data_IF_756000190781
#
_entry.id   IF_756000190781
#
_cell.length_a   1.000
_cell.length_b   1.000
_cell.length_c   1.000
_cell.angle_alpha   90.00
_cell.angle_beta   90.00
_cell.angle_gamma   90.00
#
_symmetry.space_group_name_H-M   'P 1'
#
loop_
_entity.id
_entity.type
_entity.pdbx_description
1 polymer ?
#
# COMPACT_ATOMS: atom_id res chain seq x y z
N UNK A 1 -17.26 -2.15 -18.31
CA UNK A 1 -16.48 -0.87 -18.42
C UNK A 1 -15.59 -0.45 -17.44
N UNK A 2 -14.35 -0.65 -17.41
CA UNK A 2 -13.31 -0.47 -16.56
C UNK A 2 -13.59 1.61 -16.11
N UNK A 3 -13.83 2.04 -15.28
CA UNK A 3 -13.94 3.60 -15.06
C UNK A 3 -12.42 4.12 -14.93
N UNK A 4 -12.94 5.34 -15.06
CA UNK A 4 -11.64 5.85 -15.00
C UNK A 4 -10.72 6.30 -13.53
N UNK A 5 -9.66 6.15 -13.36
CA UNK A 5 -9.68 6.02 -12.09
C UNK A 5 -10.06 7.34 -11.32
N UNK A 6 -9.97 8.66 -11.66
CA UNK A 6 -10.37 9.96 -11.23
C UNK A 6 -11.83 9.99 -11.05
N UNK A 7 -12.76 8.66 -11.60
CA UNK A 7 -13.92 8.57 -11.25
C UNK A 7 -14.35 7.98 -10.46
N UNK A 8 -13.08 6.67 -9.85
CA UNK A 8 -13.63 5.87 -8.89
C UNK A 8 -13.20 6.56 -7.74
N UNK A 9 -11.97 7.76 -7.64
CA UNK A 9 -11.35 8.09 -6.55
C UNK A 9 -12.85 9.42 -6.19
N UNK A 10 -13.88 10.11 -7.03
CA UNK A 10 -14.24 11.19 -6.60
C UNK A 10 -15.87 10.49 -6.23
N UNK A 11 -16.28 9.30 -7.09
CA UNK A 11 -17.52 9.11 -6.95
C UNK A 11 -17.72 8.12 -5.63
N UNK A 12 -16.64 6.93 -4.73
CA UNK A 12 -16.84 6.16 -4.03
C UNK A 12 -17.44 6.35 -3.24
N UNK A 13 -18.30 5.92 -2.80
CA UNK A 13 -19.70 6.17 -1.23
C UNK A 13 -20.40 7.10 -1.64
N UNK A 14 -20.40 7.85 -2.82
CA UNK A 14 -21.31 8.90 -3.20
C UNK A 14 -22.77 8.21 -3.65
N UNK A 15 -23.89 8.71 -2.59
CA UNK A 15 -25.39 8.68 -2.89
C UNK A 15 -25.94 6.82 -2.71
N UNK A 16 -24.88 5.87 -1.80
CA UNK A 16 -25.00 4.14 -1.50
C UNK A 16 -25.47 4.63 -0.16
N UNK A 17 -26.09 6.01 0.66
CA UNK A 17 -26.89 5.69 2.38
C UNK A 17 -28.26 5.97 1.92
N UNK A 18 -28.51 4.65 2.18
CA UNK A 18 -29.76 3.93 2.25
C UNK A 18 -31.48 4.54 2.99
N UNK A 19 -30.49 4.52 4.25
CA UNK A 19 -30.94 5.42 5.51
C UNK A 19 -31.49 7.00 5.72
N UNK A 20 -30.46 8.15 5.04
CA UNK A 20 -30.70 9.06 4.68
C UNK A 20 -30.58 9.69 3.57
N UNK A 21 -30.11 9.30 2.35
CA UNK A 21 -29.95 9.46 1.03
C UNK A 21 -28.79 10.64 1.21
N UNK A 22 -27.76 11.02 2.09
CA UNK A 22 -26.71 11.53 2.17
C UNK A 22 -26.00 11.20 0.79
N UNK A 23 -25.10 12.41 0.37
CA UNK A 23 -24.62 12.18 -1.14
C UNK A 23 -23.44 12.37 -0.46
N UNK A 24 -22.75 12.64 0.58
CA UNK A 24 -21.08 11.85 1.29
C UNK A 24 -21.25 10.90 2.36
N UNK A 25 -21.08 10.03 2.15
CA UNK A 25 -21.10 8.76 3.41
C UNK A 25 -21.08 8.68 4.52
N UNK A 26 -21.87 9.11 5.30
CA UNK A 26 -21.80 9.42 7.00
C UNK A 26 -20.51 8.59 7.34
N UNK A 27 -20.33 8.69 9.11
CA UNK A 27 -19.17 9.00 9.85
C UNK A 27 -19.72 7.94 10.59
N UNK A 28 -19.89 6.63 10.82
CA UNK A 28 -20.11 5.69 11.75
C UNK A 28 -18.87 5.35 12.93
N UNK A 29 -19.19 6.19 13.98
CA UNK A 29 -18.15 5.78 15.06
C UNK A 29 -18.32 4.90 15.84
N UNK A 30 -19.65 4.24 15.91
CA UNK A 30 -20.31 3.20 16.79
C UNK A 30 -19.08 2.32 16.91
N UNK A 31 -18.65 1.76 17.95
CA UNK A 31 -17.70 0.43 18.34
C UNK A 31 -18.92 -1.12 18.43
N UNK A 32 -20.67 -0.92 18.44
CA UNK A 32 -20.97 -2.17 17.92
C UNK A 32 -22.55 -1.84 17.36
N UNK A 33 -22.64 -2.93 16.50
CA UNK A 33 -23.90 -2.81 15.94
C UNK A 33 -25.12 -3.74 16.32
N UNK A 34 -26.36 -3.52 16.39
CA UNK A 34 -26.96 -4.71 17.19
C UNK A 34 -27.15 -5.59 16.04
N UNK A 35 -28.04 -6.92 17.07
CA UNK A 35 -28.31 -8.14 15.91
C UNK A 35 -29.85 -8.14 15.44
N UNK A 36 -29.95 -8.98 15.19
CA UNK A 36 -31.57 -8.89 14.23
C UNK A 36 -31.90 -10.03 15.09
N UNK A 37 -31.50 -10.90 16.18
CA UNK A 37 -31.75 -11.92 16.96
C UNK A 37 -30.45 -12.27 18.30
N UNK A 38 -30.92 -13.58 18.60
CA UNK A 38 -30.30 -14.12 19.10
C UNK A 38 -28.94 -14.67 18.26
N UNK A 39 -27.72 -14.33 18.15
CA UNK A 39 -27.06 -15.24 18.11
C UNK A 39 -26.81 -14.98 15.96
N UNK A 40 -27.64 -14.16 15.95
CA UNK A 40 -28.23 -13.36 14.65
C UNK A 40 -27.31 -11.96 13.89
N UNK A 41 -25.90 -12.12 13.60
CA UNK A 41 -25.13 -10.61 13.45
C UNK A 41 -25.58 -10.28 12.50
N UNK A 42 -25.90 -8.98 11.87
CA UNK A 42 -25.31 -7.81 10.67
C UNK A 42 -24.28 -8.30 10.17
N UNK A 43 -24.37 -7.46 8.32
CA UNK A 43 -22.75 -7.04 8.00
C UNK A 43 -21.70 -6.58 9.25
N UNK A 44 -22.36 -5.92 10.10
CA UNK A 44 -21.69 -5.20 10.95
C UNK A 44 -22.18 -5.94 12.62
N UNK A 45 -21.14 -6.05 13.53
CA UNK A 45 -21.52 -6.32 14.83
C UNK A 45 -20.35 -5.62 15.53
N UNK A 46 -18.74 -5.33 15.06
CA UNK A 46 -18.06 -4.88 16.21
C UNK A 46 -16.89 -3.85 14.97
N UNK A 47 -16.64 -3.45 15.66
CA UNK A 47 -15.85 -1.79 14.62
C UNK A 47 -14.39 -2.05 14.05
N UNK A 48 -13.67 -2.86 15.11
CA UNK A 48 -12.50 -3.73 14.96
C UNK A 48 -12.50 -4.45 13.62
N UNK A 49 -13.60 -5.67 14.08
CA UNK A 49 -13.95 -6.35 12.72
C UNK A 49 -14.43 -5.82 11.19
N UNK A 50 -15.46 -4.85 11.05
CA UNK A 50 -16.11 -4.44 10.04
C UNK A 50 -16.41 -2.85 10.39
N UNK A 51 -16.47 -1.82 9.17
CA UNK A 51 -17.16 -0.75 9.74
C UNK A 51 -17.12 -0.20 8.46
N UNK A 52 -18.63 0.22 8.47
CA UNK A 52 -19.39 1.13 7.19
C UNK A 52 -18.58 2.12 6.47
N UNK A 53 -17.78 2.91 7.51
CA UNK A 53 -17.08 4.14 7.20
C UNK A 53 -15.58 3.55 5.93
N UNK A 54 -15.02 2.60 7.28
CA UNK A 54 -13.60 2.04 6.62
C UNK A 54 -13.88 1.01 5.59
N UNK A 55 -15.02 0.24 5.52
CA UNK A 55 -15.45 -0.47 4.42
C UNK A 55 -15.68 0.32 2.82
N UNK A 56 -15.96 1.76 2.93
CA UNK A 56 -16.17 2.72 2.02
C UNK A 56 -14.83 2.95 1.17
N UNK A 57 -13.78 3.19 1.85
CA UNK A 57 -12.67 3.71 1.56
C UNK A 57 -11.73 1.94 1.05
N UNK A 58 -11.85 1.51 1.74
CA UNK A 58 -11.24 0.23 1.49
C UNK A 58 -11.85 -0.20 0.10
N UNK A 59 -12.73 -0.16 -0.42
CA UNK A 59 -13.64 -0.53 -1.94
C UNK A 59 -12.81 0.62 -2.66
N UNK A 60 -12.56 1.82 -2.13
CA UNK A 60 -12.49 2.63 -3.32
C UNK A 60 -10.74 2.47 -3.51
N UNK A 61 -10.08 2.69 -2.74
CA UNK A 61 -8.66 1.69 -2.70
C UNK A 61 -8.56 0.34 -3.44
N UNK A 62 -9.19 -0.42 -3.40
CA UNK A 62 -9.28 -1.91 -4.35
C UNK A 62 -9.63 -1.27 -5.72
N UNK A 63 -10.39 -0.71 -5.72
CA UNK A 63 -10.69 -0.61 -7.46
C UNK A 63 -9.55 0.25 -8.13
N UNK A 64 -8.62 1.14 -7.11
CA UNK A 64 -8.17 2.20 -7.77
C UNK A 64 -6.15 1.15 -7.96
N UNK A 65 -6.79 0.36 -7.30
CA UNK A 65 -4.98 -0.94 -7.70
C UNK A 65 -5.56 -2.07 -8.33
N UNK A 66 -6.93 -2.27 -8.51
CA UNK A 66 -7.82 -3.27 -9.60
C UNK A 66 -7.27 -4.14 -8.55
N UNK A 67 -7.38 -4.56 -7.39
CA UNK A 67 -7.36 -5.76 -6.90
C UNK A 67 -8.51 -6.22 -6.11
N UNK A 68 -8.84 -7.19 -5.41
CA UNK A 68 -9.64 -8.07 -5.00
C UNK A 68 -10.68 -7.58 -3.80
N UNK A 69 -9.95 -6.62 -3.05
CA UNK A 69 -9.92 -6.36 -1.62
C UNK A 69 -9.10 -5.60 -1.29
N UNK A 70 -9.22 -4.68 -0.40
CA UNK A 70 -8.33 -4.25 0.61
C UNK A 70 -8.64 -4.35 2.44
N UNK A 71 -7.51 -4.38 3.20
CA UNK A 71 -7.52 -4.14 4.33
C UNK A 71 -7.14 -2.04 4.87
N UNK A 72 -8.01 -1.53 5.47
CA UNK A 72 -7.86 -0.49 6.10
C UNK A 72 -6.66 -0.69 7.69
N UNK A 73 -5.38 -0.54 7.74
CA UNK A 73 -4.50 -0.08 9.08
C UNK A 73 -4.47 1.05 9.75
N UNK A 74 -4.56 1.19 11.00
CA UNK A 74 -4.02 2.51 11.88
C UNK A 74 -2.78 3.24 11.22
N UNK A 75 -1.67 2.31 10.60
CA UNK A 75 -0.63 3.06 10.02
C UNK A 75 -0.29 2.27 8.89
N UNK A 76 0.93 2.72 8.02
CA UNK A 76 1.85 1.48 7.57
C UNK A 76 2.25 0.55 7.43
N UNK A 77 3.10 1.07 9.13
CA UNK A 77 3.77 0.10 9.39
C UNK A 77 3.36 -1.47 9.83
N UNK A 78 1.87 -0.80 10.13
CA UNK A 78 0.72 -2.03 10.46
C UNK A 78 0.15 -2.82 9.45
N UNK A 79 0.12 -2.03 8.15
CA UNK A 79 0.06 -2.82 6.77
C UNK A 79 1.27 -3.88 6.50
N UNK A 80 2.42 -3.40 6.60
CA UNK A 80 3.55 -4.40 6.53
C UNK A 80 3.68 -5.46 7.89
N UNK A 81 3.26 -4.88 8.88
CA UNK A 81 3.03 -6.02 9.95
C UNK A 81 2.37 -6.70 9.42
N UNK A 82 0.96 -6.72 9.35
CA UNK A 82 0.18 -7.46 8.79
C UNK A 82 0.36 -8.33 7.51
N UNK A 83 0.99 -7.98 6.74
CA UNK A 83 1.69 -8.97 5.61
C UNK A 83 2.60 -9.94 6.28
N UNK A 84 3.57 -9.46 6.99
CA UNK A 84 4.64 -10.30 7.60
C UNK A 84 3.84 -11.45 8.62
N UNK A 85 2.85 -11.06 9.16
CA UNK A 85 1.75 -12.10 10.08
C UNK A 85 1.08 -13.08 9.44
N UNK A 86 0.59 -12.73 7.84
CA UNK A 86 -0.05 -13.78 7.54
C UNK A 86 0.61 -14.57 6.32
N UNK A 87 2.16 -14.04 6.14
CA UNK A 87 2.49 -14.58 4.98
C UNK A 87 4.10 -15.55 5.75
N UNK A 88 4.07 -15.26 6.78
CA UNK A 88 5.86 -15.61 7.78
C UNK A 88 5.71 -16.27 8.81
N UNK A 89 6.37 -17.77 8.59
CA UNK A 89 6.10 -18.53 9.83
C UNK A 89 7.81 -18.55 10.93
N UNK A 90 7.70 -18.99 12.11
CA UNK A 90 9.34 -18.92 12.12
C UNK A 90 9.83 -20.20 11.23
N UNK A 91 10.98 -19.41 10.63
CA UNK A 91 12.36 -20.32 9.83
C UNK A 91 11.79 -19.71 8.42
N UNK A 92 11.06 -18.79 7.80
CA UNK A 92 10.67 -18.28 6.72
C UNK A 92 11.80 -17.38 6.53
N UNK A 93 11.71 -16.98 4.83
CA UNK A 93 12.35 -15.92 4.74
C UNK A 93 11.35 -14.67 3.69
N UNK A 94 12.02 -13.84 4.20
CA UNK A 94 11.62 -12.38 3.55
C UNK A 94 12.66 -11.81 2.68
N UNK A 95 12.42 -12.05 1.33
CA UNK A 95 13.42 -10.62 0.95
C UNK A 95 12.91 -9.23 0.75
N UNK A 96 13.77 -8.20 1.53
CA UNK A 96 13.53 -6.96 1.34
C UNK A 96 14.54 -5.93 0.44
N UNK A 97 14.24 -4.54 0.17
CA UNK A 97 15.25 -3.97 -0.67
C UNK A 97 16.11 -3.49 0.55
N UNK A 98 17.50 -3.30 0.41
CA UNK A 98 18.14 -3.06 1.09
C UNK A 98 18.58 -1.33 1.41
N UNK A 99 17.40 -0.97 0.46
CA UNK A 99 17.39 1.21 0.50
C UNK A 99 15.65 1.05 0.95
N UNK A 100 15.18 -0.22 1.54
CA UNK A 100 13.39 0.26 1.41
C UNK A 100 13.64 1.16 3.04
N UNK A 101 12.44 1.53 2.89
CA UNK A 101 12.70 2.63 3.97
C UNK A 101 12.58 2.10 5.57
N UNK A 102 13.34 3.01 6.14
CA UNK A 102 14.20 2.45 7.50
C UNK A 102 13.20 2.21 8.18
N UNK A 103 12.14 2.52 8.49
CA UNK A 103 11.14 1.60 9.22
C UNK A 103 10.27 0.36 8.68
N UNK A 104 10.73 0.06 7.68
CA UNK A 104 10.41 -0.95 7.32
C UNK A 104 11.83 -2.21 7.73
N UNK A 105 12.73 -1.81 7.19
CA UNK A 105 14.38 -2.08 7.78
C UNK A 105 13.76 -2.55 9.16
N UNK A 106 13.85 -1.41 9.74
CA UNK A 106 13.79 -1.73 11.73
C UNK A 106 13.01 -2.85 12.03
N UNK A 107 11.77 -2.74 11.70
CA UNK A 107 10.94 -3.61 11.65
C UNK A 107 10.98 -5.18 11.49
N UNK A 108 11.69 -5.30 10.14
CA UNK A 108 11.84 -6.40 10.02
C UNK A 108 13.51 -7.13 10.58
N UNK A 109 14.00 -6.56 10.52
CA UNK A 109 15.17 -6.77 11.52
C UNK A 109 14.75 -7.11 13.42
N UNK A 110 14.72 -6.37 13.82
CA UNK A 110 13.85 -6.58 15.27
C UNK A 110 13.23 -7.68 15.15
N UNK A 111 12.06 -8.06 14.20
CA UNK A 111 10.74 -9.38 14.19
C UNK A 111 11.79 -10.13 13.77
N UNK A 112 12.78 -10.26 13.03
CA UNK A 112 13.88 -11.44 12.85
C UNK A 112 14.78 -11.58 13.74
N UNK A 113 15.70 -10.73 15.01
CA UNK A 113 16.22 -10.96 15.50
C UNK A 113 15.90 -11.70 16.78
N UNK A 114 14.19 -11.66 16.94
CA UNK A 114 13.45 -12.44 18.06
C UNK A 114 12.81 -13.96 17.25
N UNK A 115 13.58 -14.08 16.10
CA UNK A 115 13.33 -15.54 15.60
C UNK A 115 11.85 -15.86 15.14
N UNK A 116 11.10 -14.32 14.49
CA UNK A 116 9.63 -14.55 14.17
C UNK A 116 9.80 -14.55 12.88
N UNK A 117 10.57 -14.70 11.95
CA UNK A 117 11.00 -14.92 10.19
C UNK A 117 12.63 -15.01 10.37
N UNK A 118 13.36 -15.08 8.80
CA UNK A 118 14.27 -14.35 8.86
C UNK A 118 14.08 -13.62 7.80
N UNK A 119 15.30 -12.46 7.92
CA UNK A 119 15.40 -11.37 6.24
C UNK A 119 16.46 -11.63 5.16
N UNK A 120 16.49 -11.40 4.26
CA UNK A 120 17.61 -10.72 3.62
C UNK A 120 17.40 -9.35 3.09
N UNK A 121 18.46 -8.70 2.95
CA UNK A 121 18.43 -7.16 2.60
C UNK A 121 19.01 -7.42 1.38
N UNK A 122 18.55 -6.98 0.01
CA UNK A 122 19.54 -6.93 -1.03
C UNK A 122 19.29 -5.84 -1.67
N UNK A 123 20.31 -5.53 -2.81
CA UNK A 123 20.11 -5.01 -3.86
C UNK A 123 19.38 -5.32 -4.89
N UNK A 124 18.12 -4.87 -5.00
CA UNK A 124 17.06 -5.88 -6.17
C UNK A 124 17.34 -4.98 -8.07
N UNK A 125 18.24 -4.33 -7.35
CA UNK A 125 18.78 -4.30 -8.92
C UNK A 125 20.09 -4.56 -9.35
N UNK A 126 20.78 -5.16 -8.99
CA UNK A 126 21.64 -6.65 -9.09
C UNK A 126 20.96 -7.73 -8.63
N UNK A 127 21.17 -8.52 -9.95
CA UNK A 127 20.88 -9.61 -10.82
C UNK A 127 21.18 -10.74 -10.07
N UNK A 128 22.27 -10.82 -9.83
CA UNK A 128 23.35 -11.51 -9.00
C UNK A 128 22.51 -12.18 -7.82
N UNK A 129 22.83 -10.93 -6.68
CA UNK A 129 22.40 -10.62 -5.66
C UNK A 129 20.90 -11.38 -5.44
N UNK A 130 20.29 -11.01 -6.25
CA UNK A 130 19.02 -11.01 -6.44
C UNK A 130 18.30 -12.74 -6.29
N UNK A 131 19.37 -13.18 -7.76
CA UNK A 131 19.05 -14.40 -7.61
C UNK A 131 19.52 -15.19 -6.82
N UNK A 132 20.43 -15.01 -5.72
CA UNK A 132 21.24 -15.86 -5.07
C UNK A 132 20.29 -15.74 -4.07
N UNK A 133 19.58 -14.78 -3.50
CA UNK A 133 18.22 -14.84 -2.31
C UNK A 133 17.36 -15.49 -2.98
N UNK A 134 17.01 -15.44 -3.82
CA UNK A 134 15.81 -16.04 -4.72
C UNK A 134 16.35 -17.51 -4.75
N UNK A 135 17.27 -18.33 -4.65
CA UNK A 135 17.94 -19.48 -4.76
C UNK A 135 17.63 -20.36 -3.51
N UNK A 136 17.44 -19.15 -2.50
CA UNK A 136 17.05 -19.71 -0.53
C UNK A 136 15.37 -19.82 -0.55
N UNK A 137 14.47 -19.70 -1.17
CA UNK A 137 13.46 -20.29 -1.52
C UNK A 137 12.52 -19.54 -0.72
N UNK A 138 12.90 -18.27 -0.74
CA UNK A 138 12.00 -17.07 -0.26
C UNK A 138 10.96 -17.21 0.44
N UNK A 139 9.43 -17.08 1.42
CA UNK A 139 8.35 -16.73 1.66
C UNK A 139 7.69 -15.76 0.89
N UNK A 140 8.58 -14.68 1.17
CA UNK A 140 7.73 -13.42 0.72
C UNK A 140 8.84 -12.93 -0.06
N UNK A 141 8.69 -11.62 -1.07
CA UNK A 141 9.20 -11.20 -1.64
C UNK A 141 8.50 -9.72 -1.15
N UNK A 142 9.27 -8.98 -1.16
CA UNK A 142 8.82 -6.84 -1.21
C UNK A 142 9.95 -6.58 -1.80
N UNK A 143 9.05 -5.33 -2.48
CA UNK A 143 9.81 -4.72 -3.26
C UNK A 143 9.21 -2.88 -3.29
N UNK A 144 9.94 -1.74 -3.21
CA UNK A 144 9.81 -0.73 -2.91
C UNK A 144 10.35 -0.01 -4.03
N UNK A 145 9.38 0.79 -4.96
CA UNK A 145 10.01 1.26 -6.40
C UNK A 145 8.76 2.44 -6.65
N UNK A 146 9.07 3.84 -6.53
CA UNK A 146 11.25 4.37 -6.14
C UNK A 146 11.14 4.26 -4.71
N UNK A 147 12.02 3.67 -4.42
CA UNK A 147 12.79 3.36 -3.07
C UNK A 147 13.23 4.79 -2.39
N UNK A 148 12.83 4.75 -1.16
CA UNK A 148 12.75 6.29 0.02
C UNK A 148 14.32 5.97 0.79
N UNK A 149 15.19 7.08 0.89
CA UNK A 149 15.13 7.98 0.38
C UNK A 149 15.40 8.19 -1.51
N UNK A 150 16.30 7.07 -1.73
CA UNK A 150 17.13 7.62 -3.13
C UNK A 150 16.13 7.29 -4.71
N UNK A 151 15.00 7.07 -4.68
CA UNK A 151 14.50 7.42 -5.61
C UNK A 151 15.02 6.07 -6.59
N UNK A 152 15.49 5.31 -6.17
CA UNK A 152 15.46 3.78 -7.36
C UNK A 152 14.82 2.86 -7.57
N UNK A 153 14.58 2.90 -8.71
CA UNK A 153 13.69 2.16 -9.55
C UNK A 153 13.92 0.83 -9.93
N UNK A 154 13.26 -0.25 -9.62
CA UNK A 154 13.43 -1.54 -9.75
C UNK A 154 12.49 -2.35 -10.78
N UNK A 155 12.42 -3.00 -11.71
CA UNK A 155 11.78 -3.37 -12.52
C UNK A 155 10.31 -4.37 -11.45
N UNK A 156 9.85 -4.11 -11.50
CA UNK A 156 8.46 -4.83 -10.51
C UNK A 156 7.99 -6.05 -11.16
N UNK A 157 7.69 -5.62 -12.51
CA UNK A 157 7.75 -7.18 -13.18
C UNK A 157 8.17 -7.90 -13.13
N UNK A 158 9.53 -7.89 -13.72
CA UNK A 158 10.89 -9.19 -13.33
C UNK A 158 10.88 -9.29 -12.29
N UNK A 159 10.70 -8.92 -11.09
CA UNK A 159 10.91 -9.52 -9.59
C UNK A 159 9.73 -10.57 -9.68
N UNK A 160 8.14 -9.91 -9.81
CA UNK A 160 7.68 -10.73 -9.57
C UNK A 160 7.45 -12.05 -10.26
N UNK A 161 7.80 -11.77 -11.49
CA UNK A 161 8.12 -13.14 -12.28
C UNK A 161 8.86 -13.59 -11.67
N UNK A 162 10.24 -13.39 -11.31
CA UNK A 162 11.09 -14.20 -10.90
C UNK A 162 10.86 -14.62 -9.21
N UNK A 163 10.25 -14.34 -8.35
CA UNK A 163 9.53 -14.50 -6.97
C UNK A 163 8.42 -15.68 -7.04
N UNK A 164 7.90 -15.75 -8.25
CA UNK A 164 6.64 -16.55 -8.78
C UNK A 164 7.23 -17.93 -9.29
N UNK A 165 8.28 -17.99 -9.95
CA UNK A 165 9.10 -19.21 -10.41
C UNK A 165 9.25 -19.90 -9.21
N UNK A 166 9.94 -19.41 -8.11
CA UNK A 166 10.15 -20.20 -6.82
C UNK A 166 9.07 -20.10 -5.79
N UNK A 167 7.65 -19.59 -6.61
CA UNK A 167 6.59 -19.81 -5.12
C UNK A 167 6.77 -18.82 -4.13
N UNK A 168 7.61 -17.48 -4.45
CA UNK A 168 7.10 -16.75 -3.46
C UNK A 168 6.32 -15.80 -3.28
N UNK A 169 5.57 -15.25 -2.78
CA UNK A 169 4.84 -14.03 -2.64
C UNK A 169 5.22 -12.71 -2.68
N UNK A 170 4.77 -11.87 -3.69
CA UNK A 170 5.08 -10.52 -4.07
C UNK A 170 4.19 -9.08 -3.14
N UNK A 171 5.02 -8.56 -3.01
CA UNK A 171 4.45 -7.60 -2.50
C UNK A 171 5.36 -5.90 -2.98
N UNK A 172 4.48 -5.12 -3.05
CA UNK A 172 4.92 -3.94 -3.54
C UNK A 172 4.50 -2.49 -2.38
N UNK A 173 5.44 -1.56 -2.28
CA UNK A 173 5.40 -0.76 -1.70
C UNK A 173 5.39 0.02 -2.94
N UNK A 174 3.96 0.97 -2.63
CA UNK A 174 3.72 1.91 -3.75
C UNK A 174 3.16 3.13 -3.67
N UNK A 175 3.83 3.28 -1.99
CA UNK A 175 3.21 4.62 -1.44
C UNK A 175 3.79 5.85 -2.05
N UNK A 176 4.93 5.86 -3.10
CA UNK A 176 5.78 6.86 -3.39
C UNK A 176 4.61 7.54 -5.01
N UNK A 177 4.47 6.87 -5.33
CA UNK A 177 3.62 6.77 -6.78
C UNK A 177 2.25 6.81 -6.83
N UNK A 178 1.81 6.20 -5.44
CA UNK A 178 0.46 5.58 -5.69
C UNK A 178 -0.42 4.97 -6.94
N UNK A 179 -1.61 4.91 -6.51
CA UNK A 179 -2.12 3.80 -7.85
C UNK A 179 -2.75 4.86 -9.05
N UNK A 180 -2.24 6.34 -8.71
CA UNK A 180 -2.62 7.30 -9.68
C UNK A 180 -1.47 7.26 -10.58
N UNK A 181 -0.14 6.99 -10.35
CA UNK A 181 0.92 6.46 -11.39
C UNK A 181 2.02 5.24 -11.39
N UNK A 182 1.42 4.20 -10.83
CA UNK A 182 1.76 3.11 -10.82
C UNK A 182 0.34 1.69 -10.23
N UNK A 183 0.25 0.60 -10.96
CA UNK A 183 -0.53 -0.30 -10.36
C UNK A 183 0.18 -1.63 -10.29
N UNK A 184 1.23 -1.69 -9.04
CA UNK A 184 1.90 -3.15 -9.28
C UNK A 184 1.04 -4.54 -9.38
N UNK A 185 -0.01 -4.38 -9.00
CA UNK A 185 -1.05 -5.74 -9.48
C UNK A 185 -1.43 -5.87 -10.76
N UNK A 186 -1.19 -5.29 -11.83
CA UNK A 186 -1.05 -4.64 -13.12
C UNK A 186 0.62 -5.48 -13.65
N UNK A 187 1.33 -4.95 -12.94
CA UNK A 187 2.69 -5.59 -13.49
C UNK A 187 2.77 -6.94 -12.74
N UNK A 188 1.99 -7.79 -11.81
CA UNK A 188 2.05 -8.93 -11.54
C UNK A 188 2.22 -9.34 -10.37
N UNK A 189 2.31 -8.38 -9.67
CA UNK A 189 2.63 -8.39 -7.87
C UNK A 189 0.92 -8.94 -7.27
N UNK A 190 1.17 -9.60 -6.73
CA UNK A 190 -0.03 -10.31 -5.47
C UNK A 190 -0.24 -9.48 -4.49
N UNK A 191 0.38 -8.78 -4.50
CA UNK A 191 -0.47 -7.71 -2.62
C UNK A 191 0.62 -6.10 -2.84
N UNK A 192 -0.33 -5.13 -3.16
CA UNK A 192 -0.11 -3.82 -2.75
C UNK A 192 0.06 -3.44 -0.92
N UNK A 193 0.98 -2.58 -0.53
CA UNK A 193 0.93 -1.60 0.00
C UNK A 193 0.79 0.04 0.27
N UNK A 194 0.54 0.62 0.78
CA UNK A 194 0.71 1.74 0.84
C UNK A 194 0.66 2.69 2.61
N UNK A 195 1.40 3.67 2.59
CA UNK A 195 0.99 4.39 3.42
C UNK A 195 0.21 5.66 3.15
N UNK A 196 -1.15 5.34 3.07
CA UNK A 196 -2.15 5.99 3.05
C UNK A 196 -1.67 7.38 3.75
N UNK A 197 -1.39 7.44 5.23
CA UNK A 197 -0.20 8.59 5.59
C UNK A 197 0.03 9.62 4.21
N UNK A 198 0.55 9.22 3.10
CA UNK A 198 1.35 10.33 2.14
C UNK A 198 0.63 10.81 1.01
N UNK A 199 0.84 9.94 -0.23
CA UNK A 199 -0.14 10.65 -1.51
C UNK A 199 -1.72 10.39 -1.28
N UNK A 200 -1.76 9.67 -0.93
CA UNK A 200 -3.52 8.90 -0.77
C UNK A 200 -4.34 9.88 0.19
N UNK A 201 -3.87 10.45 1.33
CA UNK A 201 -4.13 11.10 2.02
C UNK A 201 -4.09 12.25 1.56
N UNK A 202 -2.94 13.24 1.53
CA UNK A 202 -2.75 14.39 0.95
C UNK A 202 -2.77 15.34 1.64
N UNK A 203 -3.08 15.38 2.68
CA UNK A 203 -3.49 16.87 4.01
C UNK A 203 -2.57 16.73 4.98
N UNK A 204 -1.84 15.49 5.54
CA UNK A 204 -0.87 15.45 6.51
C UNK A 204 -1.43 15.69 7.70
N UNK A 205 -2.70 15.00 7.78
CA UNK A 205 -3.49 15.01 8.87
C UNK A 205 -3.90 13.67 9.05
N UNK A 206 -3.73 13.10 8.67
CA UNK A 206 -3.80 11.45 8.81
C UNK A 206 -2.77 10.28 8.96
N UNK A 207 -3.04 9.61 9.84
CA UNK A 207 -2.03 8.07 9.89
C UNK A 207 -2.46 6.98 9.49
N UNK A 208 -2.02 6.84 8.33
CA UNK A 208 -3.19 5.00 8.16
C UNK A 208 -1.82 4.10 7.13
N UNK A 209 -2.61 3.14 6.81
CA UNK A 209 -1.90 1.86 5.63
C UNK A 209 -2.86 1.34 5.11
N UNK A 210 -3.17 0.88 4.05
CA UNK A 210 -3.66 -0.28 3.07
C UNK A 210 -2.73 -1.51 2.86
N UNK A 211 -3.61 -2.71 2.81
CA UNK A 211 -2.97 -3.42 1.95
C UNK A 211 -4.32 -4.32 1.06
N UNK A 212 -3.37 -4.09 -0.28
CA UNK A 212 -4.45 -4.66 -1.15
C UNK A 212 -4.30 -5.83 -1.71
N UNK A 213 -4.98 -6.69 -1.68
CA UNK A 213 -4.40 -8.31 -2.74
C UNK A 213 -5.45 -8.24 -3.74
N UNK A 214 -4.58 -9.05 -4.61
CA UNK A 214 -5.13 -9.61 -5.99
C UNK A 214 -6.22 -10.98 -5.66
N UNK A 215 -5.97 -11.81 -4.73
CA UNK A 215 -6.67 -12.90 -4.68
C UNK A 215 -8.20 -12.60 -3.30
N UNK A 216 -9.11 -12.68 -3.75
CA UNK A 216 -10.08 -12.66 -2.50
C UNK A 216 -10.22 -13.62 -1.21
N UNK A 217 -9.33 -14.51 -1.35
CA UNK A 217 -9.01 -15.81 0.20
C UNK A 217 -7.87 -14.59 0.51
N UNK A 218 -6.88 -14.48 -0.22
CA UNK A 218 -5.94 -13.92 0.27
C UNK A 218 -6.23 -12.43 1.39
N UNK A 219 -7.00 -11.74 0.94
CA UNK A 219 -8.09 -10.48 1.77
C UNK A 219 -9.09 -11.10 2.64
N UNK A 220 -8.99 -12.23 2.57
CA UNK A 220 -10.17 -12.75 4.28
C UNK A 220 -9.31 -13.14 5.07
N UNK A 221 -8.05 -13.38 4.46
CA UNK A 221 -6.72 -14.33 5.72
C UNK A 221 -6.46 -12.66 6.00
N UNK A 222 -5.99 -11.62 5.24
CA UNK A 222 -5.82 -10.61 6.07
C UNK A 222 -6.62 -9.75 6.80
N UNK A 223 -7.93 -10.40 6.52
CA UNK A 223 -8.88 -9.16 7.05
C UNK A 223 -9.43 -9.80 8.37
N UNK A 224 -9.13 -11.23 8.68
CA UNK A 224 -9.01 -12.13 9.68
C UNK A 224 -7.86 -11.54 10.56
N UNK A 225 -6.70 -11.94 10.09
CA UNK A 225 -5.45 -11.74 10.87
C UNK A 225 -5.24 -9.63 11.45
N UNK A 226 -5.72 -8.79 10.77
CA UNK A 226 -5.99 -7.58 10.96
C UNK A 226 -6.79 -7.10 11.99
N UNK A 227 -8.13 -8.13 12.41
CA UNK A 227 -8.85 -7.90 13.65
C UNK A 227 -8.01 -8.62 14.59
N UNK A 228 -7.73 -9.96 14.22
CA UNK A 228 -6.97 -10.42 15.67
C UNK A 228 -5.81 -9.52 16.02
N UNK A 229 -5.04 -9.08 15.35
CA UNK A 229 -3.84 -8.39 15.81
C UNK A 229 -4.19 -6.64 16.41
N UNK A 230 -5.69 -6.43 15.94
CA UNK A 230 -5.88 -5.22 16.34
C UNK A 230 -5.29 -3.87 15.58
N UNK A 231 -4.72 -4.22 14.40
CA UNK A 231 -4.31 -3.35 13.86
C UNK A 231 -5.43 -2.25 12.82
N UNK A 232 -6.73 -2.84 12.68
CA UNK A 232 -7.47 -1.88 12.23
C UNK A 232 -7.73 -0.25 11.83
N UNK A 233 -7.99 -0.03 10.77
CA UNK A 233 -7.88 1.76 10.72
C UNK A 233 -9.44 2.05 11.48
N UNK A 234 -9.47 3.80 11.70
CA UNK A 234 -10.21 3.67 12.57
C UNK A 234 -11.62 4.24 11.52
N UNK A 235 -12.23 5.05 11.91
CA UNK A 235 -13.66 5.03 11.18
C UNK A 235 -13.69 6.81 11.20
N UNK A 236 -12.99 7.27 11.81
CA UNK A 236 -13.03 8.54 11.61
C UNK A 236 -11.58 9.26 10.26
N UNK A 237 -10.39 8.41 10.92
CA UNK A 237 -9.19 8.74 9.84
C UNK A 237 -9.58 7.68 8.54
N UNK A 238 -10.98 6.72 8.61
CA UNK A 238 -10.83 6.69 7.42
C UNK A 238 -12.11 7.41 6.24
N UNK A 239 -12.50 8.50 6.97
CA UNK A 239 -13.26 9.01 5.95
C UNK A 239 -12.57 10.41 5.60
N UNK A 240 -11.60 11.01 6.99
CA UNK A 240 -10.93 11.98 6.35
C UNK A 240 -9.92 11.28 4.74
N UNK A 241 -9.08 9.94 5.20
CA UNK A 241 -8.54 9.66 3.78
C UNK A 241 -9.56 9.49 2.69
N UNK A 242 -10.61 9.07 2.48
CA UNK A 242 -11.64 8.91 1.64
C UNK A 242 -11.96 10.61 1.23
N UNK A 243 -12.16 11.56 1.98
CA UNK A 243 -12.06 12.99 1.80
C UNK A 243 -10.85 13.28 1.18
N UNK A 244 -9.79 13.04 1.43
CA UNK A 244 -8.45 13.16 0.59
C UNK A 244 -8.37 12.40 -1.03
N UNK A 245 -8.73 11.39 -1.22
CA UNK A 245 -8.17 10.84 -2.31
C UNK A 245 -9.22 11.41 -3.29
N UNK A 246 -10.49 11.75 -3.23
CA UNK A 246 -10.99 12.74 -4.30
C UNK A 246 -10.37 13.76 -4.83
N UNK A 247 -9.35 14.47 -4.22
CA UNK A 247 -8.39 15.26 -4.66
C UNK A 247 -7.24 14.85 -5.16
N UNK A 248 -7.02 13.63 -4.93
CA UNK A 248 -5.65 12.89 -5.27
C UNK A 248 -5.41 13.17 -6.93
N UNK A 249 -6.52 12.67 -7.63
CA UNK A 249 -6.50 12.52 -9.01
C UNK A 249 -5.94 14.34 -9.53
N UNK A 250 -6.46 15.23 -9.15
CA UNK A 250 -6.64 16.69 -9.09
C UNK A 250 -4.62 16.79 -8.73
N UNK A 251 -3.95 16.61 -7.56
CA UNK A 251 -2.84 17.11 -7.37
C UNK A 251 -1.77 16.13 -8.09
N UNK A 252 -2.26 15.08 -8.54
CA UNK A 252 -0.81 14.17 -8.95
C UNK A 252 -1.10 14.95 -10.55
N UNK A 253 -1.93 15.70 -10.87
CA UNK A 253 -1.80 16.08 -12.67
C UNK A 253 -0.73 17.50 -12.52
N UNK A 254 -0.93 17.88 -11.77
CA UNK A 254 0.08 19.51 -11.57
C UNK A 254 0.72 19.79 -10.12
N UNK A 255 1.46 18.57 -9.83
CA UNK A 255 2.49 18.64 -8.25
C UNK A 255 3.68 19.71 -8.90
N UNK A 256 3.98 20.45 -7.41
CA UNK A 256 5.30 20.73 -7.65
C UNK A 256 6.55 20.43 -7.41
N UNK A 257 6.44 18.79 -7.37
CA UNK A 257 7.47 18.21 -7.65
C UNK A 257 7.64 17.83 -9.45
N UNK A 258 7.12 18.02 -10.10
CA UNK A 258 7.01 17.95 -11.80
C UNK A 258 7.87 19.30 -12.21
N UNK A 259 7.15 20.24 -11.53
CA UNK A 259 7.61 22.04 -11.34
C UNK A 259 8.57 21.75 -11.02
N UNK A 260 9.23 21.34 -10.21
CA UNK A 260 10.89 21.57 -9.44
C UNK A 260 12.01 20.47 -10.14
N UNK A 261 11.44 18.82 -10.90
CA UNK A 261 12.16 18.88 -11.63
C UNK A 261 12.42 19.56 -13.13
N UNK A 262 11.59 20.19 -13.65
CA UNK A 262 11.79 21.03 -14.41
C UNK A 262 12.12 22.61 -13.55
N UNK A 263 11.95 22.76 -13.13
CA UNK A 263 12.94 24.33 -12.33
C UNK A 263 14.52 23.94 -11.93
N UNK A 264 15.20 24.11 -12.74
CA UNK A 264 16.72 24.64 -12.05
C UNK A 264 17.26 23.80 -10.91
N UNK A 265 17.13 23.05 -10.75
CA UNK A 265 17.86 22.56 -9.33
C UNK A 265 18.97 21.57 -10.09
N UNK A 266 19.19 21.71 -11.45
CA UNK A 266 20.07 20.35 -11.95
C UNK A 266 20.98 21.94 -12.64
N UNK A 267 20.80 23.12 -12.82
CA UNK A 267 21.01 24.16 -13.07
C UNK A 267 21.92 24.67 -12.32
N UNK A 268 21.64 24.74 -10.55
CA UNK A 268 22.57 25.33 -9.92
C UNK A 268 23.78 24.99 -9.23
N UNK A 269 24.82 26.16 -9.83
CA UNK A 269 26.35 25.17 -9.17
C UNK A 269 26.41 24.99 -7.87
N UNK A 270 25.81 25.66 -6.62
CA UNK A 270 25.73 24.95 -5.58
C UNK A 270 25.55 24.10 -4.95
N UNK A 271 25.01 22.94 -5.90
CA UNK A 271 24.38 22.05 -5.73
C UNK A 271 25.71 20.57 -6.21
N UNK A 272 26.25 20.24 -5.60
CA UNK A 272 27.59 19.33 -6.37
C UNK A 272 26.57 18.40 -6.69
N UNK A 273 27.12 17.25 -7.52
CA UNK A 273 26.85 16.41 -8.11
C UNK A 273 25.91 15.17 -7.54
N UNK A 274 24.60 15.34 -8.34
CA UNK A 274 23.59 14.23 -7.52
C UNK A 274 22.15 14.71 -6.93
N UNK A 275 21.68 15.29 -8.04
CA UNK A 275 20.30 15.21 -8.04
C UNK A 275 19.60 14.24 -8.22
N UNK A 276 19.07 12.98 -7.63
CA UNK A 276 17.99 11.91 -7.79
C UNK A 276 17.00 12.07 -8.36
N UNK A 277 16.23 12.42 -8.99
CA UNK A 277 14.61 12.29 -9.93
C UNK A 277 13.97 11.24 -11.01
N UNK A 278 13.52 10.66 -10.63
CA UNK A 278 12.87 9.75 -11.44
C UNK A 278 12.77 10.29 -13.01
N UNK A 279 12.24 11.60 -12.91
CA UNK A 279 11.67 12.14 -14.57
C UNK A 279 12.90 13.03 -15.15
N UNK A 280 14.12 12.94 -14.24
CA UNK A 280 15.28 13.88 -14.64
C UNK A 280 16.31 12.47 -15.84
N UNK A 281 16.46 11.32 -15.48
CA UNK A 281 16.96 10.37 -16.20
C UNK A 281 16.40 10.21 -17.61
N UNK A 282 15.96 10.87 -17.93
CA UNK A 282 15.05 10.76 -19.48
C UNK A 282 15.56 12.11 -20.44
N UNK A 283 16.50 12.26 -20.30
CA UNK A 283 16.17 13.68 -21.11
C UNK A 283 18.27 13.85 -21.43
N UNK A 284 18.63 12.39 -22.07
CA UNK A 284 19.76 12.53 -22.59
C UNK A 284 19.56 11.44 -23.78
N UNK A 285 19.35 11.96 -25.31
CA UNK A 285 19.28 10.79 -26.35
C UNK A 285 18.86 11.64 -27.29
N UNK A 286 18.86 12.71 -27.49
CA UNK A 286 18.71 13.38 -29.48
C UNK A 286 20.13 13.64 -29.42
#
# INVERSE_FOLDING_TARGET
MTRKQATIAVRSGLNDDEQYGCVVPPIHLSSTYNFTGFNEPRAHDYSRRGNPTRDVVQRALAELEGGAGAVLTNTGMSAIHLVTTVFLKPGDLLVAPHDCYGGSYRLFDSLAKRGCYRVLFVDQSDEQALRAALAENPKLVLVESPSNPLLRVVDIAKICHLAREVGAVSVVDNTFLSPALQNPLALGADLVLHSCTKYLNGHSDVVAGVVIAKDPDVVTELAWWANNIGVTGGAFDSYLLLRGLRNAGAANGAGPAQRAGDCEISANPAVGEKTVSPVAAGKSGA
#
